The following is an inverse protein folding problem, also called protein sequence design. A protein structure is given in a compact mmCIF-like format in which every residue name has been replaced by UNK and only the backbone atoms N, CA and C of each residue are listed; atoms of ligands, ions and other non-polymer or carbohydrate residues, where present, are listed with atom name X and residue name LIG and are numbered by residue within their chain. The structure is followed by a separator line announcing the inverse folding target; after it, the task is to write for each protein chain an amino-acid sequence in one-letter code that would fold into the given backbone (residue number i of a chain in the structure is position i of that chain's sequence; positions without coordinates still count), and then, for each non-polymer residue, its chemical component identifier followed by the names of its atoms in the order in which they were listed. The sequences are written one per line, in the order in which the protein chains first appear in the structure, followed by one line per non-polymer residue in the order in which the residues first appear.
data_IF_480506414459
#
_entry.id   IF_480506414459
#
_cell.length_a   1.000
_cell.length_b   1.000
_cell.length_c   1.000
_cell.angle_alpha   90.00
_cell.angle_beta   90.00
_cell.angle_gamma   90.00
#
_symmetry.space_group_name_H-M   'P 1'
#
loop_
_entity.id
_entity.type
_entity.pdbx_description
1 polymer ?
#
# COMPACT_ATOMS: atom_id res chain seq x y z
N UNK A 1 18.49 -18.94 -5.87
CA UNK A 1 17.63 -17.55 -5.91
C UNK A 1 17.36 -17.10 -7.45
N UNK A 2 18.05 -17.86 -8.69
CA UNK A 2 17.53 -17.89 -9.84
C UNK A 2 16.36 -19.07 -10.01
N UNK A 3 16.60 -19.73 -9.38
CA UNK A 3 15.25 -21.01 -9.47
C UNK A 3 14.09 -20.60 -9.11
N UNK A 4 13.89 -19.99 -8.17
CA UNK A 4 12.61 -19.41 -7.78
C UNK A 4 11.95 -18.18 -8.01
N UNK A 5 12.96 -17.92 -8.74
CA UNK A 5 12.22 -16.48 -9.77
C UNK A 5 11.89 -17.11 -11.07
N UNK A 6 12.10 -18.17 -11.68
CA UNK A 6 11.78 -18.67 -12.94
C UNK A 6 10.19 -19.51 -12.40
N UNK A 7 10.90 -20.40 -11.25
CA UNK A 7 9.33 -20.90 -11.00
C UNK A 7 7.93 -19.84 -10.90
N UNK A 8 8.10 -18.89 -9.98
CA UNK A 8 7.01 -17.69 -9.76
C UNK A 8 6.87 -17.30 -11.30
N UNK A 9 8.07 -17.56 -12.17
CA UNK A 9 7.28 -16.41 -13.29
C UNK A 9 6.90 -17.80 -13.95
N UNK A 10 7.12 -18.83 -14.12
CA UNK A 10 6.20 -19.76 -14.91
C UNK A 10 5.06 -19.78 -14.20
N UNK A 11 4.57 -20.18 -13.10
CA UNK A 11 3.38 -20.27 -12.40
C UNK A 11 2.57 -18.99 -12.40
N UNK A 12 2.91 -17.79 -12.35
CA UNK A 12 2.45 -16.72 -13.18
C UNK A 12 1.87 -16.83 -14.53
N UNK A 13 2.30 -17.39 -15.32
CA UNK A 13 1.67 -18.11 -16.85
C UNK A 13 0.92 -19.19 -16.98
N UNK A 14 0.56 -19.82 -16.09
CA UNK A 14 -0.28 -20.96 -15.73
C UNK A 14 -1.69 -20.47 -15.42
N UNK A 15 -1.87 -19.86 -14.63
CA UNK A 15 -2.90 -19.04 -14.33
C UNK A 15 -3.41 -17.82 -14.74
N UNK A 16 -3.48 -17.46 -15.80
CA UNK A 16 -3.48 -15.79 -15.99
C UNK A 16 -4.69 -15.49 -15.97
N UNK A 17 -5.06 -14.19 -14.83
CA UNK A 17 -6.25 -13.94 -14.88
C UNK A 17 -6.84 -13.42 -16.09
N UNK A 18 -8.41 -13.26 -16.23
CA UNK A 18 -8.98 -12.70 -17.28
C UNK A 18 -9.18 -11.26 -17.17
N UNK A 19 -8.61 -10.91 -15.71
CA UNK A 19 -8.70 -9.33 -15.52
C UNK A 19 -8.15 -8.14 -16.61
N UNK A 20 -9.07 -7.14 -16.77
CA UNK A 20 -8.64 -6.59 -17.49
C UNK A 20 -7.67 -4.74 -16.77
N UNK A 21 -6.50 -4.25 -16.84
CA UNK A 21 -5.80 -3.64 -15.86
C UNK A 21 -5.51 -2.31 -16.91
N UNK A 22 -4.94 -1.39 -16.17
CA UNK A 22 -4.31 -0.14 -17.00
C UNK A 22 -2.91 -0.50 -17.38
N UNK A 23 -2.74 -0.12 -18.78
CA UNK A 23 -1.21 -0.24 -19.82
C UNK A 23 -0.39 0.76 -18.71
N UNK A 24 -0.26 0.82 -17.43
CA UNK A 24 1.00 1.17 -16.68
C UNK A 24 1.42 0.57 -16.13
N UNK A 25 2.69 0.82 -15.48
CA UNK A 25 3.54 -0.30 -14.94
C UNK A 25 3.30 -0.94 -13.63
N UNK A 26 2.59 -0.17 -12.66
CA UNK A 26 1.69 -0.49 -11.65
C UNK A 26 0.36 -1.86 -11.92
N UNK A 27 -0.15 -1.26 -13.15
CA UNK A 27 -1.17 -2.37 -13.37
C UNK A 27 -0.68 -3.71 -14.15
N UNK A 28 -0.11 -3.63 -14.66
CA UNK A 28 0.61 -4.67 -15.18
C UNK A 28 1.51 -5.28 -13.98
N UNK A 29 1.79 -4.52 -13.12
CA UNK A 29 2.66 -5.85 -11.49
C UNK A 29 1.42 -6.09 -11.20
N UNK A 30 0.61 -6.01 -10.95
CA UNK A 30 -0.88 -5.93 -9.74
C UNK A 30 -1.41 -7.02 -11.24
N UNK A 31 -1.64 -6.94 -12.11
CA UNK A 31 -2.06 -7.98 -13.03
C UNK A 31 -1.54 -9.76 -12.45
N UNK A 32 0.21 -9.57 -13.09
CA UNK A 32 1.23 -10.33 -12.30
C UNK A 32 1.06 -11.14 -11.22
N UNK A 33 0.89 -10.20 -10.36
CA UNK A 33 0.35 -10.87 -8.84
C UNK A 33 -0.70 -11.25 -8.60
N UNK A 34 -1.75 -10.87 -9.44
CA UNK A 34 -3.14 -11.65 -9.38
C UNK A 34 -3.11 -12.85 -9.95
N UNK A 35 -2.44 -12.78 -10.79
CA UNK A 35 -1.84 -14.57 -11.66
C UNK A 35 -1.66 -15.30 -10.54
N UNK A 36 -0.40 -14.87 -10.47
CA UNK A 36 0.17 -15.71 -8.99
C UNK A 36 -0.50 -15.76 -7.83
N UNK A 37 -1.58 -15.17 -6.90
CA UNK A 37 -2.17 -15.37 -6.12
C UNK A 37 -3.11 -16.68 -6.95
N UNK A 38 -3.85 -16.32 -7.95
CA UNK A 38 -5.08 -17.48 -8.46
C UNK A 38 -3.86 -18.81 -9.34
N UNK A 39 -3.00 -18.99 -8.70
CA UNK A 39 -2.03 -20.01 -8.94
C UNK A 39 -1.37 -20.65 -7.46
N UNK A 40 -1.94 -20.44 -6.63
CA UNK A 40 -1.52 -20.84 -5.15
C UNK A 40 -0.33 -21.13 -4.88
N UNK A 41 0.62 -20.35 -5.41
CA UNK A 41 1.58 -20.32 -4.98
C UNK A 41 1.81 -19.75 -3.61
N UNK A 42 2.77 -20.37 -3.06
CA UNK A 42 3.25 -20.44 -1.35
C UNK A 42 3.81 -19.09 -1.28
N UNK A 43 3.95 -17.82 -1.61
CA UNK A 43 4.21 -16.85 -1.44
C UNK A 43 3.46 -15.81 -0.65
N UNK A 44 3.99 -15.22 0.67
CA UNK A 44 3.12 -14.49 1.27
C UNK A 44 3.15 -12.69 1.20
N UNK A 45 3.95 -12.54 0.49
CA UNK A 45 4.43 -11.10 0.07
C UNK A 45 4.50 -11.21 -1.11
N UNK A 46 4.05 -9.49 -1.38
CA UNK A 46 4.24 -9.17 -2.73
C UNK A 46 4.23 -7.61 -3.12
N UNK A 47 5.94 -7.34 -2.94
CA UNK A 47 5.97 -5.52 -3.21
C UNK A 47 6.17 -5.12 -4.80
N UNK A 48 5.56 -4.01 -4.89
CA UNK A 48 5.62 -3.15 -6.04
C UNK A 48 5.58 -1.61 -5.27
N UNK A 49 6.13 -0.76 -6.64
CA UNK A 49 6.63 0.84 -6.35
C UNK A 49 5.62 1.76 -7.16
N UNK A 50 4.94 2.73 -6.92
CA UNK A 50 4.75 3.72 -7.42
C UNK A 50 5.18 4.81 -7.65
N UNK A 51 6.26 5.08 -7.78
CA UNK A 51 7.17 6.63 -7.63
C UNK A 51 6.62 7.49 -8.11
N UNK A 52 8.28 8.79 -7.88
CA UNK A 52 7.27 10.08 -8.38
C UNK A 52 6.74 11.31 -7.65
N UNK A 53 6.59 10.34 -6.31
CA UNK A 53 5.61 11.16 -5.48
C UNK A 53 6.30 12.63 -4.84
N UNK A 54 7.95 12.34 -4.98
CA UNK A 54 8.55 13.70 -4.05
C UNK A 54 8.36 15.19 -4.89
N UNK A 55 7.56 15.69 -5.11
CA UNK A 55 7.16 16.42 -6.18
C UNK A 55 7.71 18.11 -5.78
N UNK A 56 8.64 18.59 -5.63
CA UNK A 56 8.57 19.92 -4.76
C UNK A 56 8.11 21.13 -6.27
N UNK A 57 8.03 20.64 -7.26
CA UNK A 57 6.83 21.55 -7.97
C UNK A 57 5.63 21.01 -8.95
N UNK A 58 4.98 21.95 -9.38
CA UNK A 58 3.84 21.39 -10.23
C UNK A 58 3.13 20.45 -9.48
N UNK A 59 3.26 19.98 -8.14
CA UNK A 59 2.67 19.56 -7.37
C UNK A 59 1.45 18.49 -8.04
N UNK A 60 0.39 19.75 -7.84
CA UNK A 60 -1.17 19.11 -8.07
C UNK A 60 -1.15 18.21 -9.31
N UNK A 61 -0.74 18.79 -10.20
CA UNK A 61 -0.87 17.56 -11.77
C UNK A 61 -0.11 16.75 -11.52
N UNK A 62 0.97 16.42 -11.09
CA UNK A 62 1.68 15.33 -11.01
C UNK A 62 0.96 14.39 -9.94
N UNK A 63 0.49 15.05 -8.67
CA UNK A 63 -0.09 14.26 -8.26
C UNK A 63 -1.50 13.55 -8.44
N UNK A 64 -2.11 13.98 -9.43
CA UNK A 64 -3.56 14.10 -9.52
C UNK A 64 -3.39 12.86 -11.04
N UNK A 65 -2.30 12.59 -11.75
CA UNK A 65 -1.88 12.08 -12.55
C UNK A 65 -1.20 9.94 -11.51
N UNK A 66 -0.66 10.86 -10.68
CA UNK A 66 -0.18 8.91 -10.06
C UNK A 66 -1.70 8.67 -9.17
N UNK A 67 -1.97 9.15 -8.34
CA UNK A 67 -3.17 8.99 -8.14
C UNK A 67 -4.55 8.15 -8.68
N UNK A 68 -4.35 9.15 -9.80
CA UNK A 68 -5.41 8.07 -10.97
C UNK A 68 -4.68 6.99 -11.58
N UNK A 69 -3.51 6.92 -11.46
CA UNK A 69 -2.87 5.61 -11.82
C UNK A 69 -3.20 4.70 -10.41
N UNK A 70 -2.41 4.82 -9.31
CA UNK A 70 -2.52 4.07 -8.37
C UNK A 70 -4.37 3.87 -8.25
N UNK A 71 -5.17 4.31 -8.44
CA UNK A 71 -6.69 4.23 -8.20
C UNK A 71 -7.08 2.98 -9.41
N UNK A 72 -6.79 3.27 -10.19
CA UNK A 72 -6.89 2.73 -11.39
C UNK A 72 -6.51 1.26 -11.09
N UNK A 73 -5.30 1.43 -10.70
CA UNK A 73 -4.90 -0.30 -10.60
C UNK A 73 -5.35 -0.67 -9.53
N UNK A 74 -5.44 -0.59 -8.43
CA UNK A 74 -5.93 -0.89 -7.42
C UNK A 74 -7.85 -1.17 -7.06
N UNK A 75 -8.43 -0.67 -8.14
CA UNK A 75 -9.82 -0.88 -8.29
C UNK A 75 -9.69 -2.04 -9.26
N UNK A 76 -8.91 -2.63 -10.40
CA UNK A 76 -8.76 -3.16 -11.38
C UNK A 76 -8.26 -4.73 -10.62
N UNK A 77 -7.37 -4.53 -9.53
CA UNK A 77 -6.68 -5.77 -8.87
C UNK A 77 -8.01 -6.23 -7.83
N UNK A 78 -8.63 -5.56 -7.07
CA UNK A 78 -9.79 -5.29 -6.42
C UNK A 78 -10.69 -6.49 -6.91
N UNK A 79 -11.47 -5.42 -8.07
CA UNK A 79 -12.76 -6.49 -9.19
C UNK A 79 -12.20 -7.76 -9.63
N UNK A 80 -10.60 -8.01 -9.78
CA UNK A 80 -10.32 -9.52 -10.01
C UNK A 80 -10.10 -9.82 -9.02
N UNK A 81 -9.69 -9.40 -7.67
CA UNK A 81 -9.54 -11.29 -6.34
C UNK A 81 -10.90 -11.11 -6.08
N UNK A 82 -12.17 -9.90 -6.45
CA UNK A 82 -13.58 -10.56 -6.37
C UNK A 82 -14.36 -11.51 -6.77
N UNK A 83 -13.96 -11.08 -7.82
CA UNK A 83 -14.64 -12.17 -9.45
C UNK A 83 -13.71 -13.53 -8.95
N UNK A 84 -12.82 -13.46 -8.48
CA UNK A 84 -11.98 -14.90 -8.31
C UNK A 84 -12.44 -15.77 -6.77
N UNK A 85 -13.22 -14.85 -6.28
CA UNK A 85 -13.30 -15.48 -4.55
C UNK A 85 -11.90 -15.30 -4.19
N UNK A 86 -11.11 -14.38 -3.95
CA UNK A 86 -9.82 -14.78 -3.66
C UNK A 86 -9.74 -12.94 -2.45
N UNK A 87 -10.70 -12.06 -2.56
CA UNK A 87 -10.44 -11.00 -1.87
C UNK A 87 -10.11 -10.78 0.06
N UNK A 88 -10.81 -12.10 0.10
CA UNK A 88 -10.54 -12.14 1.57
C UNK A 88 -9.61 -12.94 2.17
N UNK A 89 -8.41 -13.44 0.93
CA UNK A 89 -7.09 -13.84 1.04
C UNK A 89 -6.16 -12.95 1.08
N UNK A 90 -6.42 -11.36 0.95
CA UNK A 90 -5.39 -10.43 0.25
C UNK A 90 -5.91 -9.48 1.17
N UNK A 91 -4.18 -8.84 1.91
CA UNK A 91 -4.39 -7.50 2.94
C UNK A 91 -3.81 -6.81 1.75
N UNK A 92 -3.89 -5.84 1.46
CA UNK A 92 -3.24 -4.51 0.71
C UNK A 92 -2.70 -3.60 0.91
N UNK A 93 -1.42 -3.03 1.22
CA UNK A 93 -1.03 -1.97 2.10
C UNK A 93 -0.59 -1.02 1.58
N UNK A 94 -0.81 0.47 1.49
CA UNK A 94 0.08 1.37 0.83
C UNK A 94 1.04 1.88 1.87
N UNK A 95 2.68 2.41 1.79
CA UNK A 95 3.42 3.33 2.35
C UNK A 95 3.91 4.19 1.76
N UNK A 96 4.23 4.58 2.37
CA UNK A 96 5.49 6.14 1.95
C UNK A 96 6.61 6.16 3.01
N UNK A 97 8.52 6.28 2.41
CA UNK A 97 8.95 6.75 3.38
C UNK A 97 8.71 8.37 4.61
N UNK A 98 8.31 9.31 3.70
CA UNK A 98 7.56 10.70 4.22
C UNK A 98 6.30 11.10 3.53
N UNK A 99 5.79 12.19 4.46
CA UNK A 99 4.76 12.95 3.82
C UNK A 99 4.80 13.79 3.37
N UNK A 100 3.51 14.97 3.66
CA UNK A 100 3.87 16.24 2.60
C UNK A 100 3.69 16.97 3.57
N UNK A 101 4.49 18.29 3.40
CA UNK A 101 4.09 19.83 4.60
C UNK A 101 3.02 20.12 3.86
N UNK A 102 2.42 21.04 5.27
CA UNK A 102 0.97 21.64 5.18
C UNK A 102 1.05 22.90 3.93
N UNK A 103 1.81 23.61 4.25
CA UNK A 103 2.22 24.47 3.47
C UNK A 103 2.87 25.12 2.18
N UNK A 104 2.31 25.52 0.79
CA UNK A 104 2.90 25.44 -0.25
C UNK A 104 4.45 26.23 -0.15
N UNK A 105 5.83 25.30 -0.68
CA UNK A 105 6.72 26.13 -1.08
C UNK A 105 6.63 27.13 -2.44
N UNK A 106 8.04 28.01 -2.31
CA UNK A 106 8.00 28.96 -3.14
C UNK A 106 8.35 28.77 -4.71
N UNK A 107 8.43 27.20 -5.17
CA UNK A 107 7.81 26.82 -6.00
C UNK A 107 6.71 26.18 -6.71
N UNK A 108 5.82 26.48 -6.30
CA UNK A 108 4.50 25.90 -5.75
C UNK A 108 4.40 24.12 -6.06
N UNK A 109 4.73 23.74 -5.27
CA UNK A 109 4.43 22.42 -4.61
C UNK A 109 4.61 22.26 -3.02
N UNK A 110 5.24 21.39 -1.94
CA UNK A 110 5.11 21.46 -0.95
C UNK A 110 7.04 20.84 -0.52
N UNK A 111 7.34 20.94 0.80
CA UNK A 111 8.72 20.25 1.42
C UNK A 111 8.07 19.07 1.54
N UNK A 112 9.22 18.00 1.93
CA UNK A 112 9.33 16.68 2.87
C UNK A 112 8.15 17.28 4.29
N UNK A 113 7.12 16.07 4.50
CA UNK A 113 6.80 16.26 5.94
C UNK A 113 7.27 14.86 6.43
N UNK A 114 6.41 14.19 7.92
CA UNK A 114 6.71 13.62 8.65
C UNK A 114 5.72 12.96 9.09
N UNK A 115 4.34 12.93 8.64
CA UNK A 115 3.11 12.14 8.75
C UNK A 115 2.18 12.20 6.86
N UNK A 116 2.02 11.07 6.81
CA UNK A 116 1.27 10.51 5.77
C UNK A 116 -0.06 9.57 6.15
N UNK A 117 -0.90 9.33 5.08
CA UNK A 117 -1.63 7.99 5.02
C UNK A 117 -1.72 6.93 4.27
N UNK A 118 -2.01 5.85 5.09
CA UNK A 118 -1.93 4.86 4.91
C UNK A 118 -2.89 3.99 4.04
N UNK A 119 -3.03 3.32 3.15
CA UNK A 119 -4.47 2.80 2.50
C UNK A 119 -4.39 1.38 2.68
N UNK A 120 -5.59 0.61 3.85
CA UNK A 120 -5.80 -1.01 3.40
C UNK A 120 -6.63 -1.10 2.44
N UNK A 121 -6.83 -2.13 1.84
CA UNK A 121 -8.03 -2.85 1.08
C UNK A 121 -8.09 -4.61 0.83
N UNK A 122 -8.73 -5.12 1.24
CA UNK A 122 -8.54 -6.10 2.02
C UNK A 122 -10.40 -6.79 2.19
N UNK A 123 -10.86 -7.66 1.59
CA UNK A 123 -12.33 -8.70 1.87
C UNK A 123 -12.19 -8.83 3.83
N UNK A 124 -11.31 -9.25 4.11
CA UNK A 124 -10.98 -9.94 5.39
C UNK A 124 -10.73 -8.47 6.85
N UNK A 125 -10.84 -7.49 6.29
CA UNK A 125 -10.63 -6.40 6.71
C UNK A 125 -11.59 -5.73 8.55
N UNK A 126 -11.60 -5.93 9.32
CA UNK A 126 -12.59 -5.90 10.34
C UNK A 126 -13.04 -4.47 10.73
N UNK A 127 -12.11 -3.21 10.18
CA UNK A 127 -12.76 -2.07 10.50
C UNK A 127 -12.92 -1.36 8.80
N UNK A 128 -13.53 -0.59 8.51
CA UNK A 128 -13.76 0.54 7.14
C UNK A 128 -13.99 1.56 7.10
N UNK A 129 -13.67 2.28 6.45
CA UNK A 129 -13.43 3.68 6.34
C UNK A 129 -12.16 5.00 7.40
N UNK A 130 -12.29 5.75 7.69
CA UNK A 130 -10.92 6.51 8.15
C UNK A 130 -10.79 5.49 9.79
N UNK A 131 -9.39 5.47 10.10
CA UNK A 131 -9.30 4.43 11.53
C UNK A 131 -8.60 5.50 12.51
N UNK A 132 -8.18 6.70 12.36
CA UNK A 132 -8.18 7.82 13.14
C UNK A 132 -8.65 8.87 13.06
N UNK A 133 -8.86 10.13 13.97
CA UNK A 133 -9.07 11.56 14.12
C UNK A 133 -8.21 12.06 12.70
N UNK A 134 -8.79 12.72 12.02
CA UNK A 134 -8.26 13.73 10.77
C UNK A 134 -7.06 14.85 11.43
N UNK A 135 -6.03 14.98 10.79
CA UNK A 135 -5.51 15.70 11.36
C UNK A 135 -5.58 17.67 11.57
N UNK A 136 -5.06 17.80 12.40
CA UNK A 136 -5.68 19.46 12.92
C UNK A 136 -4.53 20.55 11.98
N UNK A 137 -5.21 20.94 10.75
CA UNK A 137 -4.19 21.72 10.01
C UNK A 137 -3.47 22.95 10.45
N UNK A 138 -4.18 23.62 11.47
CA UNK A 138 -3.66 24.85 12.69
C UNK A 138 -2.95 24.44 13.45
N UNK A 139 -2.42 22.86 14.01
CA UNK A 139 -1.62 22.51 14.97
C UNK A 139 -0.68 21.88 14.63
N UNK A 140 0.75 22.48 14.32
CA UNK A 140 1.43 21.82 13.57
C UNK A 140 3.15 21.62 14.22
N UNK A 141 3.80 21.05 14.00
CA UNK A 141 5.01 20.75 14.90
C UNK A 141 6.34 21.52 13.62
N UNK A 142 6.58 22.61 13.67
CA UNK A 142 7.39 23.07 12.72
C UNK A 142 6.80 23.45 11.34
N UNK A 143 5.90 22.72 11.15
CA UNK A 143 5.24 23.12 9.77
C UNK A 143 4.29 21.60 9.72
N UNK A 144 4.81 20.85 10.47
CA UNK A 144 4.79 19.53 9.47
C UNK A 144 3.43 19.23 10.38
N UNK A 145 3.10 17.74 9.71
CA UNK A 145 2.21 17.15 10.85
C UNK A 145 2.04 16.41 11.89
N UNK A 146 1.81 16.50 12.66
CA UNK A 146 1.42 15.87 13.85
C UNK A 146 0.98 14.26 13.73
N UNK A 147 2.18 13.28 13.59
CA UNK A 147 0.95 11.92 13.54
C UNK A 147 0.32 11.60 14.47
N UNK A 148 -0.73 10.72 14.47
CA UNK A 148 -1.34 10.26 15.42
C UNK A 148 -1.31 8.47 15.77
N UNK A 149 -1.05 7.99 14.71
CA UNK A 149 -0.72 6.41 14.57
C UNK A 149 0.68 6.68 14.47
N UNK A 150 1.87 5.86 15.29
CA UNK A 150 3.01 5.18 14.86
C UNK A 150 2.99 3.89 13.72
N UNK A 151 3.40 4.17 12.52
CA UNK A 151 3.42 3.14 11.52
C UNK A 151 4.70 2.19 12.21
N UNK A 152 5.11 1.94 13.38
CA UNK A 152 5.51 1.09 13.98
C UNK A 152 4.30 -0.21 14.51
N UNK A 153 3.56 0.45 15.28
CA UNK A 153 1.78 -0.13 15.37
C UNK A 153 1.27 -1.16 13.85
N UNK A 154 1.48 -0.10 12.94
CA UNK A 154 0.40 -0.70 11.91
C UNK A 154 1.54 -2.01 11.14
N UNK A 155 2.83 -2.12 11.72
CA UNK A 155 3.64 -2.46 11.09
C UNK A 155 3.72 -3.40 12.33
N UNK A 156 3.36 -3.79 13.83
CA UNK A 156 3.24 -4.81 14.76
C UNK A 156 1.69 -5.60 14.01
N UNK A 157 0.91 -4.84 13.62
CA UNK A 157 -0.26 -5.53 13.51
C UNK A 157 -0.42 -6.49 12.29
N UNK A 158 0.07 -6.25 11.75
CA UNK A 158 -0.22 -6.49 9.88
C UNK A 158 1.14 -8.01 10.18
N UNK A 159 2.13 -8.04 11.02
CA UNK A 159 3.15 -8.81 10.79
C UNK A 159 2.53 -10.27 12.31
N UNK A 160 2.10 -9.23 13.25
CA UNK A 160 1.12 -10.48 14.53
C UNK A 160 -0.12 -11.07 13.87
N UNK A 161 -0.58 -10.35 13.39
CA UNK A 161 -2.43 -10.29 13.02
C UNK A 161 -2.48 -11.41 11.63
N UNK A 162 -2.17 -10.64 10.84
CA UNK A 162 -2.07 -11.22 9.07
C UNK A 162 -1.43 -12.24 9.16
N UNK A 163 -0.08 -12.13 8.93
CA UNK A 163 1.34 -12.62 8.53
C UNK A 163 1.54 -14.02 9.86
N UNK A 164 0.51 -14.14 11.10
CA UNK A 164 1.42 -14.68 12.41
C UNK A 164 2.75 -15.03 12.31
N UNK A 165 3.65 -13.77 12.20
CA UNK A 165 5.11 -13.41 12.63
C UNK A 165 4.74 -12.84 14.41
N UNK A 166 6.53 -13.09 14.46
CA UNK A 166 6.96 -12.62 15.41
C UNK A 166 7.31 -11.65 15.46
N UNK A 167 6.28 -10.35 15.20
CA UNK A 167 6.77 -8.86 15.61
C UNK A 167 7.71 -8.43 16.38
N UNK A 168 7.87 -8.85 17.81
CA UNK A 168 9.12 -8.05 18.58
C UNK A 168 10.07 -8.55 18.39
N UNK A 169 10.20 -10.02 17.47
CA UNK A 169 11.75 -10.21 17.48
C UNK A 169 12.24 -9.22 16.14
N UNK A 170 11.22 -9.06 15.22
CA UNK A 170 11.24 -8.37 13.72
C UNK A 170 11.51 -6.96 13.60
N UNK A 171 10.47 -6.43 14.45
CA UNK A 171 10.90 -4.85 14.94
C UNK A 171 11.70 -4.14 16.50
N UNK A 172 12.38 -5.91 17.12
CA UNK A 172 13.17 -5.46 18.11
C UNK A 172 12.72 -4.97 19.29
N UNK A 173 11.09 -4.70 19.52
CA UNK A 173 10.67 -4.31 20.50
C UNK A 173 8.98 -4.60 20.56
N UNK A 174 8.42 -4.66 21.49
CA UNK A 174 6.73 -4.76 21.71
C UNK A 174 6.12 -3.55 21.08
N UNK A 175 5.33 -3.35 20.18
CA UNK A 175 4.46 -2.59 19.82
C UNK A 175 2.98 -2.72 20.27
N UNK A 176 2.09 -1.62 19.42
CA UNK A 176 0.67 -1.82 20.13
C UNK A 176 0.26 -2.30 18.60
N UNK A 177 -0.99 -2.89 18.77
CA UNK A 177 -1.76 -3.91 17.88
C UNK A 177 -3.12 -2.79 17.79
N UNK A 178 -3.21 -3.02 16.41
CA UNK A 178 -4.59 -1.74 15.76
C UNK A 178 -5.21 -2.92 15.52
N UNK A 179 -6.80 -2.69 15.72
CA UNK A 179 -8.05 -3.13 15.33
C UNK A 179 -8.30 -3.77 13.84
N UNK A 180 -7.94 -3.23 13.03
CA UNK A 180 -8.54 -3.30 11.57
C UNK A 180 -8.33 -4.66 10.76
N UNK A 181 -7.26 -5.76 11.48
CA UNK A 181 -7.07 -6.89 11.30
C UNK A 181 -7.94 -7.67 12.39
#
# INVERSE_FOLDING_TARGET
TLSSADYIFQKSKTNPTSGSYPATELGRNLKTISSLIMSDINTKVYYVSLGSFDTHVNQEAQQKRLFTELNDAVAAFTTDLEKNGRFDDVLMMTFSEFGRRVSQNASNGTDHGTANNMFFIGGALKQQGVLNDMPNLADLNDGDLKHQVDFQNVYATVLNKWLGSDDRKILGKQYDYLKFI
#
